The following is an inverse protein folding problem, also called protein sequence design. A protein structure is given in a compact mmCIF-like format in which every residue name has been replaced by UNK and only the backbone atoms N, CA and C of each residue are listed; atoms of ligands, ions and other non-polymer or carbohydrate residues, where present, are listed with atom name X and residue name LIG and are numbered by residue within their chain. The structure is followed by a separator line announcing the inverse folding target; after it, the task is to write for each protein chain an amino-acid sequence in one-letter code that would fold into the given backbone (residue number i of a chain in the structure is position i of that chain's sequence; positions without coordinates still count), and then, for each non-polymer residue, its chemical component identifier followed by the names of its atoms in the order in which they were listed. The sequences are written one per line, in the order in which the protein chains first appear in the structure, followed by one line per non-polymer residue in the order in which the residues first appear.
data_IF_105790873860
#
_entry.id   IF_105790873860
#
_cell.length_a   1.000
_cell.length_b   1.000
_cell.length_c   1.000
_cell.angle_alpha   90.00
_cell.angle_beta   90.00
_cell.angle_gamma   90.00
#
_symmetry.space_group_name_H-M   'P 1'
#
loop_
_entity.id
_entity.type
_entity.pdbx_description
1 polymer ?
#
# COMPACT_ATOMS: atom_id res chain seq x y z
N UNK A 1 17.11 -1.85 6.52
CA UNK A 1 15.74 -2.10 6.91
C UNK A 1 15.97 -2.24 8.02
N UNK A 2 14.27 -1.92 8.90
CA UNK A 2 14.59 -2.74 10.25
C UNK A 2 14.09 -4.18 10.11
N UNK A 3 14.62 -4.41 10.91
CA UNK A 3 14.32 -6.15 11.37
C UNK A 3 12.44 -6.26 11.40
N UNK A 4 12.18 -7.40 10.54
CA UNK A 4 10.38 -7.70 10.50
C UNK A 4 10.33 -8.02 12.13
N UNK A 5 9.67 -7.03 12.60
CA UNK A 5 8.85 -6.89 14.03
C UNK A 5 7.72 -7.70 13.86
N UNK A 6 7.26 -8.80 14.64
CA UNK A 6 6.31 -9.72 15.39
C UNK A 6 6.11 -9.14 16.42
N UNK A 7 4.50 -9.17 16.62
CA UNK A 7 4.10 -9.35 18.12
C UNK A 7 4.23 -10.00 18.73
N UNK A 8 3.99 -10.04 19.95
CA UNK A 8 4.33 -11.15 21.20
C UNK A 8 3.36 -12.12 20.65
N UNK A 9 2.51 -12.31 19.82
CA UNK A 9 1.94 -13.31 19.32
C UNK A 9 2.60 -14.51 17.77
N UNK A 10 3.63 -13.43 17.72
CA UNK A 10 4.07 -13.84 16.07
C UNK A 10 3.23 -13.15 15.08
N UNK A 11 2.36 -12.40 14.96
CA UNK A 11 1.71 -11.97 13.72
C UNK A 11 2.64 -10.45 13.48
N UNK A 12 2.95 -10.68 11.95
CA UNK A 12 3.73 -9.54 11.22
C UNK A 12 2.38 -8.58 10.98
N UNK A 13 2.80 -7.36 11.10
CA UNK A 13 1.79 -6.22 11.46
C UNK A 13 2.25 -5.15 10.42
N UNK A 14 1.81 -4.73 9.45
CA UNK A 14 1.87 -3.02 8.08
C UNK A 14 0.76 -2.52 8.70
N UNK A 15 1.12 -1.21 8.22
CA UNK A 15 0.21 0.04 8.23
C UNK A 15 0.28 0.38 7.21
N UNK A 16 -0.59 1.09 6.46
CA UNK A 16 -0.62 1.97 5.27
C UNK A 16 -1.79 2.99 5.15
N UNK A 17 -2.15 4.10 4.01
CA UNK A 17 -3.01 4.83 3.78
C UNK A 17 -3.38 4.34 2.50
N UNK A 18 -4.80 4.39 2.42
CA UNK A 18 -5.09 4.19 1.22
C UNK A 18 -6.02 5.96 0.53
N UNK A 19 -5.24 6.58 -0.03
CA UNK A 19 -5.43 7.87 -0.90
C UNK A 19 -6.56 7.86 -1.94
N UNK A 20 -7.30 8.87 -1.53
CA UNK A 20 -8.77 8.71 -2.46
C UNK A 20 -9.11 10.06 -2.94
N UNK A 21 -9.70 10.21 -3.84
CA UNK A 21 -10.49 11.71 -4.24
C UNK A 21 -11.48 12.12 -5.03
N UNK A 22 -12.11 12.81 -5.29
CA UNK A 22 -13.22 13.01 -6.24
C UNK A 22 -13.22 13.40 -7.23
N UNK A 23 -13.54 12.62 -8.52
CA UNK A 23 -13.42 13.25 -9.83
C UNK A 23 -14.89 13.12 -10.02
N UNK A 24 -15.84 13.83 -11.33
CA UNK A 24 -16.72 14.18 -11.87
C UNK A 24 -17.52 12.91 -12.13
N UNK A 25 -16.72 11.56 -12.88
CA UNK A 25 -17.10 10.01 -12.68
C UNK A 25 -17.08 9.23 -11.68
N UNK A 26 -16.56 10.33 -10.49
CA UNK A 26 -16.81 9.11 -9.19
C UNK A 26 -15.57 9.23 -8.49
N UNK A 27 -15.38 8.60 -7.55
CA UNK A 27 -14.60 8.53 -6.51
C UNK A 27 -13.46 7.37 -7.26
N UNK A 28 -11.60 7.95 -6.80
CA UNK A 28 -11.21 7.09 -7.19
C UNK A 28 -9.64 7.14 -6.21
N UNK A 29 -9.23 5.80 -6.03
CA UNK A 29 -8.29 5.48 -5.20
C UNK A 29 -7.01 5.34 -5.32
N UNK A 30 -5.86 5.28 -5.00
CA UNK A 30 -4.12 5.03 -5.14
C UNK A 30 -3.88 4.07 -5.06
N UNK A 31 -2.93 3.16 -6.00
CA UNK A 31 -3.01 2.02 -5.71
C UNK A 31 -1.69 1.99 -6.16
N UNK A 32 -0.45 1.17 -5.55
CA UNK A 32 0.90 0.67 -5.87
C UNK A 32 0.95 -0.60 -7.04
N UNK A 33 1.70 -0.63 -7.76
CA UNK A 33 2.07 -1.75 -8.53
C UNK A 33 3.46 -2.31 -7.76
N UNK A 34 3.15 -3.58 -6.86
CA UNK A 34 4.37 -4.07 -6.95
C UNK A 34 6.26 -4.00 -7.68
N UNK A 35 6.65 -3.68 -7.36
CA UNK A 35 8.04 -3.59 -8.03
C UNK A 35 8.85 -5.08 -8.06
N UNK A 36 9.36 -5.15 -8.44
CA UNK A 36 10.50 -6.41 -9.23
C UNK A 36 9.99 -7.53 -9.69
N UNK A 37 10.95 -8.95 -9.97
CA UNK A 37 10.91 -9.77 -11.38
C UNK A 37 9.31 -10.36 -10.64
N UNK A 38 9.36 -10.53 -9.76
CA UNK A 38 7.87 -11.95 -9.62
C UNK A 38 6.38 -10.99 -9.92
N UNK A 39 6.50 -9.96 -9.88
CA UNK A 39 5.15 -9.29 -10.40
C UNK A 39 5.24 -8.28 -11.45
N UNK A 40 6.25 -8.16 -12.20
CA UNK A 40 6.62 -7.54 -13.61
C UNK A 40 5.92 -7.48 -14.74
N UNK A 41 5.23 -8.98 -14.55
CA UNK A 41 4.05 -8.81 -15.77
C UNK A 41 2.56 -9.49 -14.99
N UNK A 42 2.35 -9.08 -13.88
CA UNK A 42 0.85 -9.17 -13.32
C UNK A 42 0.44 -8.16 -12.82
N UNK A 43 -1.24 -8.03 -13.20
CA UNK A 43 -1.51 -6.89 -13.15
C UNK A 43 -3.15 -6.74 -12.23
N UNK A 44 -3.96 -7.91 -12.56
CA UNK A 44 -5.06 -7.92 -11.63
C UNK A 44 -4.76 -8.41 -10.39
N UNK A 45 -5.11 -7.85 -9.10
CA UNK A 45 -5.20 -8.43 -7.90
C UNK A 45 -4.24 -8.70 -6.93
N UNK A 46 -2.42 -8.19 -7.91
CA UNK A 46 -1.57 -7.46 -6.98
C UNK A 46 -0.91 -6.21 -7.09
N UNK A 47 -2.49 -4.97 -7.20
CA UNK A 47 -1.87 -3.86 -6.78
C UNK A 47 -2.28 -3.65 -5.44
N UNK A 48 -1.17 -2.97 -4.45
CA UNK A 48 -2.00 -2.56 -2.65
C UNK A 48 -2.02 -1.43 -2.43
N UNK A 49 -2.35 -1.13 -1.24
CA UNK A 49 -2.22 0.26 -0.91
C UNK A 49 -0.91 0.55 -0.50
N UNK A 50 0.15 1.35 -0.76
CA UNK A 50 1.16 1.93 0.05
C UNK A 50 1.49 1.71 1.36
N UNK A 51 1.99 0.52 1.85
CA UNK A 51 1.89 0.09 3.53
C UNK A 51 3.54 -0.79 3.52
N UNK A 52 4.05 -0.78 4.81
CA UNK A 52 4.91 -1.82 5.20
C UNK A 52 5.27 -2.08 6.44
N UNK A 53 5.31 -2.97 7.12
CA UNK A 53 5.34 -3.47 8.49
C UNK A 53 6.04 -2.39 9.57
N UNK A 54 5.87 -2.06 10.64
CA UNK A 54 6.33 -0.96 11.38
C UNK A 54 6.61 -1.80 12.77
N UNK A 55 7.51 -1.14 13.23
CA UNK A 55 8.38 -1.96 14.47
C UNK A 55 7.09 -2.05 16.15
N UNK A 56 7.09 -2.44 16.56
CA UNK A 56 6.62 -2.66 18.00
C UNK A 56 6.14 -1.59 18.78
N UNK A 57 7.18 -0.99 18.69
CA UNK A 57 7.23 0.66 19.84
C UNK A 57 6.86 1.33 18.87
N UNK A 58 6.76 1.47 17.64
CA UNK A 58 5.95 2.62 16.26
C UNK A 58 4.73 2.77 16.26
N UNK A 59 4.58 3.79 16.90
CA UNK A 59 2.30 3.75 16.35
C UNK A 59 1.76 3.42 14.94
N UNK A 60 0.79 3.08 15.13
CA UNK A 60 0.67 2.52 13.22
C UNK A 60 0.20 3.78 12.38
N UNK A 61 -0.51 4.68 12.92
CA UNK A 61 -1.14 5.47 12.02
C UNK A 61 0.41 6.70 11.53
N UNK A 62 1.33 6.58 12.57
CA UNK A 62 2.55 7.41 12.25
C UNK A 62 3.65 6.39 10.81
N UNK A 63 3.55 4.69 11.16
CA UNK A 63 4.08 4.44 10.48
C UNK A 63 3.46 4.05 9.57
N UNK A 64 2.20 4.12 8.95
CA UNK A 64 1.27 4.32 7.54
C UNK A 64 2.24 5.66 6.85
N UNK A 65 1.96 6.46 7.64
CA UNK A 65 2.45 7.94 6.88
C UNK A 65 3.75 7.73 6.67
N UNK A 66 5.07 7.16 7.56
CA UNK A 66 6.15 6.99 7.16
C UNK A 66 6.57 5.99 6.16
N UNK A 67 5.49 5.07 5.76
CA UNK A 67 5.96 4.03 4.67
C UNK A 67 5.48 4.34 3.31
N UNK A 68 4.14 5.63 3.43
CA UNK A 68 3.63 6.15 2.06
C UNK A 68 4.60 6.86 1.59
N UNK A 69 5.42 7.69 2.37
CA UNK A 69 6.73 8.47 2.02
C UNK A 69 7.90 7.53 1.69
N UNK A 70 7.86 6.19 1.87
CA UNK A 70 9.23 5.53 1.91
C UNK A 70 8.98 5.00 0.06
N UNK A 71 7.59 4.35 0.22
CA UNK A 71 7.04 4.38 -1.23
C UNK A 71 7.20 4.63 -2.10
N UNK A 72 6.27 5.86 -1.94
CA UNK A 72 6.23 6.57 -2.81
C UNK A 72 7.24 8.34 -3.19
N UNK A 73 8.06 8.39 -2.50
CA UNK A 73 8.86 9.77 -2.32
C UNK A 73 8.04 10.88 -2.02
N UNK A 74 6.75 10.38 -2.22
CA UNK A 74 6.12 11.97 -1.49
C UNK A 74 5.29 12.10 0.16
N UNK A 75 5.36 13.04 0.26
CA UNK A 75 4.84 13.93 1.61
C UNK A 75 3.09 13.23 1.67
N UNK A 76 1.89 12.55 2.05
CA UNK A 76 1.07 12.44 1.75
C UNK A 76 0.25 13.91 1.95
N UNK A 77 -0.86 13.94 1.49
CA UNK A 77 -1.72 15.22 1.91
C UNK A 77 -2.00 15.17 2.88
N UNK A 78 -1.84 16.76 3.00
CA UNK A 78 -2.60 17.36 4.23
C UNK A 78 -4.47 16.69 4.33
N UNK A 79 -4.36 16.76 5.90
CA UNK A 79 -6.54 16.36 6.22
C UNK A 79 -6.16 15.15 6.96
N UNK A 80 -7.52 14.86 7.46
CA UNK A 80 -7.61 14.31 8.61
C UNK A 80 -7.62 12.78 8.07
N UNK A 81 -6.65 11.99 8.63
CA UNK A 81 -6.90 10.34 8.47
C UNK A 81 -8.22 9.81 8.84
N UNK A 82 -8.83 8.87 8.51
CA UNK A 82 -10.00 8.28 8.70
C UNK A 82 -9.85 6.79 9.05
N UNK A 83 -9.84 6.12 10.23
CA UNK A 83 -9.10 4.45 10.12
C UNK A 83 -10.43 3.69 9.14
N UNK A 84 -9.73 3.08 8.98
CA UNK A 84 -10.63 2.04 7.92
C UNK A 84 -10.36 0.33 8.65
N UNK A 85 -9.75 0.31 9.94
CA UNK A 85 -9.39 -0.97 10.54
C UNK A 85 -8.39 -1.54 10.20
N UNK A 86 -8.41 -2.81 10.49
CA UNK A 86 -7.26 -4.12 9.62
C UNK A 86 -8.28 -5.32 9.06
N UNK A 87 -7.23 -5.47 8.10
CA UNK A 87 -7.48 -6.84 7.33
C UNK A 87 -6.31 -7.53 7.41
N UNK A 88 -6.75 -8.96 7.36
CA UNK A 88 -6.28 -10.13 7.49
C UNK A 88 -5.83 -10.82 6.12
N UNK A 89 -4.06 -10.57 5.63
CA UNK A 89 -3.85 -11.13 4.66
C UNK A 89 -4.10 -12.51 4.00
N UNK A 90 -3.70 -13.38 3.12
CA UNK A 90 -3.69 -14.91 2.85
C UNK A 90 -2.51 -15.16 3.49
N UNK A 91 -0.94 -14.29 4.04
CA UNK A 91 0.23 -15.30 4.55
C UNK A 91 -0.29 -14.74 6.03
N UNK A 92 -1.29 -14.53 6.33
CA UNK A 92 -1.37 -14.22 7.55
C UNK A 92 -1.22 -12.87 8.09
N UNK A 93 -0.62 -11.87 7.65
CA UNK A 93 -0.22 -10.49 7.87
C UNK A 93 -1.56 -9.55 8.36
N UNK A 94 -1.16 -9.11 9.28
CA UNK A 94 -2.44 -8.01 9.67
C UNK A 94 -1.94 -6.25 9.07
N UNK A 95 -2.42 -6.03 7.88
CA UNK A 95 -2.80 -4.45 7.65
C UNK A 95 -4.06 -3.67 8.61
N UNK A 96 -3.50 -2.58 9.18
CA UNK A 96 -3.88 -1.44 9.62
C UNK A 96 -4.01 -0.45 8.68
N UNK A 97 -4.75 0.28 8.32
CA UNK A 97 -5.21 1.17 7.22
C UNK A 97 -6.02 2.73 7.63
N UNK A 98 -5.62 3.45 6.90
CA UNK A 98 -6.17 4.71 7.29
C UNK A 98 -6.81 5.60 5.63
N UNK A 99 -8.08 6.06 5.48
CA UNK A 99 -8.37 6.53 4.00
C UNK A 99 -7.77 7.83 4.55
N UNK A 100 -7.27 9.09 3.30
CA UNK A 100 -7.04 9.87 3.13
C UNK A 100 -7.25 10.90 2.24
N UNK A 101 -8.23 12.04 1.94
CA UNK A 101 -8.67 12.34 0.84
C UNK A 101 -7.73 13.28 0.18
N UNK A 102 -7.13 13.31 -0.95
CA UNK A 102 -6.22 14.20 -1.50
C UNK A 102 -5.50 13.76 -2.75
N UNK A 103 -4.62 14.85 -3.60
CA UNK A 103 -4.23 14.63 -4.91
C UNK A 103 -2.95 14.12 -4.65
N UNK A 104 -2.03 13.79 -5.31
CA UNK A 104 -0.89 13.25 -5.77
C UNK A 104 -0.44 13.19 -7.29
N UNK A 105 0.53 13.81 -7.40
CA UNK A 105 1.15 13.60 -9.06
C UNK A 105 2.03 12.24 -9.11
N UNK A 106 1.17 11.13 -9.91
CA UNK A 106 1.50 9.84 -9.66
C UNK A 106 2.91 9.68 -10.72
N UNK A 107 3.05 10.49 -11.49
CA UNK A 107 4.57 10.80 -12.24
C UNK A 107 5.90 11.46 -11.63
N UNK A 108 5.43 11.63 -10.11
CA UNK A 108 6.51 11.81 -9.21
C UNK A 108 7.16 11.07 -8.42
N UNK A 109 5.70 10.04 -8.24
CA UNK A 109 5.84 8.61 -7.74
C UNK A 109 7.53 8.15 -8.05
N UNK A 110 8.26 8.00 -6.61
CA UNK A 110 9.67 7.36 -6.50
C UNK A 110 10.58 6.56 -5.01
N UNK A 111 10.33 4.94 -5.41
CA UNK A 111 9.62 4.00 -4.42
C UNK A 111 11.18 3.97 -3.81
N UNK A 112 11.28 3.40 -2.22
CA UNK A 112 12.72 3.13 -1.85
C UNK A 112 12.78 1.95 -2.45
N UNK A 113 13.90 0.99 -2.01
CA UNK A 113 14.63 -0.32 -2.73
C UNK A 113 14.31 -1.18 -1.47
N UNK A 114 14.05 -2.83 -2.31
CA UNK A 114 14.58 -3.95 -1.00
C UNK A 114 15.41 -4.60 -2.48
N UNK A 115 16.26 -5.52 -1.73
CA UNK A 115 17.11 -6.11 -2.28
C UNK A 115 16.76 -7.59 -2.30
N UNK A 116 16.60 -8.08 -2.85
CA UNK A 116 16.49 -9.68 -3.41
C UNK A 116 17.19 -10.36 -4.29
N UNK A 117 17.18 -11.96 -3.73
CA UNK A 117 18.12 -12.07 -4.69
C UNK A 117 17.49 -12.92 -5.96
N UNK A 118 18.04 -12.61 -6.97
CA UNK A 118 17.77 -12.77 -8.31
C UNK A 118 19.40 -12.74 -9.42
N UNK A 119 18.75 -14.00 -10.38
CA UNK A 119 18.16 -14.90 -10.72
C UNK A 119 17.96 -16.01 -9.26
N UNK A 120 16.97 -16.67 -9.54
CA UNK A 120 17.28 -17.58 -8.69
C UNK A 120 18.34 -18.57 -8.81
N UNK A 121 18.94 -18.80 -7.63
CA UNK A 121 20.11 -19.83 -7.50
C UNK A 121 21.67 -19.20 -8.03
N UNK A 122 21.43 -17.99 -8.17
CA UNK A 122 22.83 -17.42 -9.03
C UNK A 122 23.46 -16.85 -7.88
N UNK A 123 23.25 -16.84 -6.64
CA UNK A 123 24.15 -16.35 -5.62
C UNK A 123 24.58 -14.65 -5.96
N UNK A 124 23.81 -13.90 -6.54
CA UNK A 124 23.30 -12.58 -7.21
C UNK A 124 22.57 -11.80 -6.08
N UNK A 125 22.48 -10.91 -5.75
CA UNK A 125 21.45 -9.79 -4.76
C UNK A 125 20.89 -8.46 -6.31
N UNK A 126 19.94 -8.21 -6.17
CA UNK A 126 19.68 -6.93 -7.42
C UNK A 126 18.73 -6.14 -6.30
N UNK A 127 18.61 -4.71 -6.52
CA UNK A 127 17.69 -3.94 -5.39
C UNK A 127 16.58 -3.75 -6.89
N UNK A 128 15.04 -3.55 -6.59
CA UNK A 128 13.95 -3.21 -6.79
C UNK A 128 13.52 -2.13 -6.00
N UNK A 129 12.57 -1.65 -6.78
CA UNK A 129 11.78 -0.17 -6.39
C UNK A 129 10.47 -1.56 -5.58
N UNK A 130 9.82 -1.18 -4.49
CA UNK A 130 9.03 -1.47 -3.95
C UNK A 130 8.21 -1.37 -4.43
N UNK A 131 7.31 -0.31 -5.02
CA UNK A 131 6.49 0.02 -5.98
C UNK A 131 7.62 0.58 -7.21
N UNK A 132 6.95 0.11 -8.52
CA UNK A 132 7.45 0.30 -9.82
C UNK A 132 6.51 1.62 -10.36
N UNK A 133 5.57 1.37 -9.76
CA UNK A 133 4.28 2.85 -10.44
C UNK A 133 2.91 2.95 -9.40
N UNK A 134 2.12 3.73 -9.45
CA UNK A 134 1.32 4.42 -8.85
C UNK A 134 0.44 4.80 -9.46
N UNK A 135 -0.91 4.23 -9.49
CA UNK A 135 -2.12 4.74 -10.53
C UNK A 135 -3.18 4.61 -9.66
N UNK A 136 -3.83 6.00 -10.60
CA UNK A 136 -5.40 6.08 -10.09
C UNK A 136 -6.28 4.93 -10.35
N UNK A 137 -7.01 4.61 -10.31
CA UNK A 137 -8.53 4.21 -9.83
C UNK A 137 -9.97 4.43 -9.66
N UNK A 138 -10.87 4.09 -10.33
CA UNK A 138 -11.98 4.02 -10.19
C UNK A 138 -12.26 3.08 -9.48
N UNK A 139 -12.88 3.49 -8.53
CA UNK A 139 -13.12 1.60 -7.41
C UNK A 139 -13.95 0.71 -8.09
N UNK A 140 -14.43 0.61 -9.54
CA UNK A 140 -14.91 -1.09 -9.92
C UNK A 140 -13.16 -1.66 -10.50
N UNK A 141 -12.67 -0.45 -10.94
CA UNK A 141 -11.43 -1.04 -11.23
C UNK A 141 -10.21 -1.39 -10.51
N UNK A 142 -10.43 -0.77 -9.17
CA UNK A 142 -9.91 -1.20 -8.16
C UNK A 142 -10.34 -2.06 -7.39
N UNK A 143 -11.04 -2.65 -7.48
CA UNK A 143 -11.84 -3.99 -7.16
C UNK A 143 -11.10 -5.19 -7.24
N UNK A 144 -11.05 -5.15 -8.90
CA UNK A 144 -9.97 -5.87 -9.75
C UNK A 144 -8.52 -5.96 -9.39
N UNK A 145 -8.11 -4.86 -9.32
CA UNK A 145 -6.80 -4.32 -9.38
C UNK A 145 -6.08 -5.05 -7.86
N UNK A 146 -7.10 -4.67 -6.61
CA UNK A 146 -6.36 -4.68 -5.60
C UNK A 146 -6.34 -6.24 -4.85
N UNK A 147 -5.03 -6.36 -4.66
CA UNK A 147 -4.76 -7.67 -3.72
C UNK A 147 -6.12 -8.24 -2.64
N UNK A 148 -6.38 -9.39 -2.97
CA UNK A 148 -8.14 -9.96 -2.71
C UNK A 148 -8.03 -9.51 -1.05
N UNK A 149 -6.40 -9.47 -0.26
CA UNK A 149 -6.54 -9.69 1.42
C UNK A 149 -7.06 -8.48 1.50
N UNK A 150 -6.85 -7.09 0.82
CA UNK A 150 -6.87 -6.06 1.02
C UNK A 150 -8.39 -4.90 0.73
N UNK A 151 -8.98 -6.12 -0.18
CA UNK A 151 -10.23 -5.86 -0.90
C UNK A 151 -11.28 -5.31 0.20
N UNK A 152 -11.46 -5.55 1.35
CA UNK A 152 -12.66 -5.18 1.92
C UNK A 152 -12.17 -3.32 2.65
N UNK A 153 -11.19 -2.97 2.26
CA UNK A 153 -10.83 -1.54 2.82
C UNK A 153 -11.36 -0.56 1.54
N UNK A 154 -11.68 -1.26 0.27
CA UNK A 154 -12.68 -0.29 -0.35
C UNK A 154 -13.97 -0.52 0.33
N UNK A 155 -14.68 -1.22 0.23
CA UNK A 155 -15.57 -1.37 1.22
C UNK A 155 -15.59 -0.19 2.17
N UNK A 156 -15.08 0.17 2.59
CA UNK A 156 -14.93 0.91 4.00
C UNK A 156 -14.91 2.41 3.82
N UNK A 157 -14.12 2.79 3.07
CA UNK A 157 -14.12 4.42 2.24
C UNK A 157 -15.44 4.92 2.91
N UNK A 158 -14.58 6.26 3.63
CA UNK A 158 -15.81 6.56 4.11
C UNK A 158 -15.66 8.04 3.17
N UNK A 159 -16.37 7.92 1.75
CA UNK A 159 -16.86 9.04 0.93
C UNK A 159 -17.73 9.69 0.69
N UNK A 160 -18.90 9.29 2.09
CA UNK A 160 -19.98 10.32 1.76
C UNK A 160 -20.61 10.05 0.98
N UNK A 161 -20.10 9.55 -0.03
CA UNK A 161 -20.94 9.48 -1.53
C UNK A 161 -22.40 8.25 -1.03
N UNK A 162 -23.03 8.47 -0.44
CA UNK A 162 -24.40 7.64 0.00
C UNK A 162 -24.56 7.06 -1.37
N UNK A 163 -24.04 6.35 -1.73
CA UNK A 163 -24.02 5.77 -3.94
C UNK A 163 -24.87 5.11 -3.47
#
# INVERSE_FOLDING_TARGET
RPSRTRDRAGVRRSAGLLLWRRRPAGVEVLLGHPGGPLFARRDDAVWSIPKGEYLEDEQPLAAAYREFTEETGLAPAAGDPVPLGEVRLRSGKLVAAWALEGELDVTAVVSNLFTMHWPPRSGQFQRFPELDRAQWFDLPTARRKISPGQLPLLDRLPTGLGC
#
